data_IF_110453012737
#
_entry.id   IF_110453012737
#
_cell.length_a   1.000
_cell.length_b   1.000
_cell.length_c   1.000
_cell.angle_alpha   90.00
_cell.angle_beta   90.00
_cell.angle_gamma   90.00
#
_symmetry.space_group_name_H-M   'P 1'
#
loop_
_entity.id
_entity.type
_entity.pdbx_description
1 polymer ?
#
# COMPACT_ATOMS: atom_id res chain seq x y z
N UNK A 1 -15.56 -70.22 50.28
CA UNK A 1 -16.76 -70.77 50.50
C UNK A 1 -17.24 -70.51 48.97
N UNK A 2 -17.66 -71.37 47.96
CA UNK A 2 -18.02 -71.86 46.68
C UNK A 2 -19.56 -70.85 46.81
N UNK A 3 -20.04 -70.17 45.47
CA UNK A 3 -21.41 -70.02 44.88
C UNK A 3 -21.33 -68.79 43.82
N UNK A 4 -20.84 -68.94 42.40
CA UNK A 4 -22.09 -69.11 41.29
C UNK A 4 -23.20 -68.87 41.59
N UNK A 5 -24.01 -68.08 41.14
CA UNK A 5 -23.84 -67.59 39.55
C UNK A 5 -25.17 -66.30 39.60
N UNK A 6 -24.44 -65.38 38.79
CA UNK A 6 -25.50 -65.48 37.27
C UNK A 6 -25.25 -64.11 36.11
N UNK A 7 -25.02 -64.55 34.83
CA UNK A 7 -24.62 -64.17 33.98
C UNK A 7 -25.72 -63.42 33.10
N UNK A 8 -25.44 -61.45 33.55
CA UNK A 8 -26.07 -60.91 32.27
C UNK A 8 -25.78 -59.57 31.82
N UNK A 9 -25.05 -59.46 30.64
CA UNK A 9 -24.68 -58.84 29.71
C UNK A 9 -25.11 -57.16 29.86
N UNK A 10 -24.60 -56.80 29.89
CA UNK A 10 -25.10 -54.95 29.54
C UNK A 10 -25.26 -54.64 28.10
N UNK A 11 -26.54 -54.74 27.91
CA UNK A 11 -26.81 -54.24 26.50
C UNK A 11 -26.38 -52.45 26.28
N UNK A 12 -25.36 -52.65 25.27
CA UNK A 12 -24.34 -51.35 24.92
C UNK A 12 -25.52 -50.19 23.98
N UNK A 13 -26.37 -49.30 24.43
CA UNK A 13 -26.97 -48.72 24.19
C UNK A 13 -26.01 -47.82 23.11
N UNK A 14 -25.98 -48.22 22.16
CA UNK A 14 -25.90 -46.75 21.17
C UNK A 14 -27.44 -46.41 20.18
N UNK A 15 -27.47 -45.33 20.49
CA UNK A 15 -28.60 -44.46 19.36
C UNK A 15 -28.07 -43.26 18.99
N UNK A 16 -27.47 -43.39 18.17
CA UNK A 16 -27.29 -42.19 16.85
C UNK A 16 -28.80 -41.71 16.58
N UNK A 17 -29.07 -40.44 16.78
CA UNK A 17 -30.35 -40.07 16.69
C UNK A 17 -30.45 -38.96 15.63
N UNK A 18 -31.05 -40.07 14.65
CA UNK A 18 -31.51 -39.59 12.98
C UNK A 18 -32.16 -38.14 12.82
N UNK A 19 -31.15 -37.07 12.90
CA UNK A 19 -31.60 -35.61 12.58
C UNK A 19 -32.50 -35.47 11.69
N UNK A 20 -33.83 -35.44 12.07
CA UNK A 20 -35.21 -35.21 10.96
C UNK A 20 -35.20 -34.10 10.11
N UNK A 21 -34.46 -33.82 9.16
CA UNK A 21 -34.38 -32.35 8.69
C UNK A 21 -36.07 -31.95 7.97
N UNK A 22 -36.52 -30.74 9.14
CA UNK A 22 -37.85 -30.68 8.32
C UNK A 22 -37.81 -29.24 7.76
N UNK A 23 -37.93 -29.74 6.47
CA UNK A 23 -38.08 -28.51 5.36
C UNK A 23 -39.56 -27.74 5.37
N UNK A 24 -39.48 -26.21 5.72
CA UNK A 24 -40.36 -25.31 5.89
C UNK A 24 -39.97 -24.51 4.70
N UNK A 25 -41.24 -24.53 3.69
CA UNK A 25 -41.63 -23.22 2.47
C UNK A 25 -41.91 -22.02 3.66
N UNK A 26 -40.39 -21.49 4.15
CA UNK A 26 -40.74 -20.20 4.35
C UNK A 26 -40.21 -19.10 3.59
N UNK A 27 -41.02 -18.09 3.34
CA UNK A 27 -40.97 -16.98 2.17
C UNK A 27 -39.33 -16.52 3.07
N UNK A 28 -38.64 -16.26 2.21
CA UNK A 28 -37.32 -15.48 2.35
C UNK A 28 -37.17 -14.09 2.53
N UNK A 29 -36.78 -13.54 3.95
CA UNK A 29 -36.60 -12.31 3.93
C UNK A 29 -35.52 -12.04 4.19
N UNK A 30 -35.25 -11.25 3.42
CA UNK A 30 -33.30 -11.10 3.31
C UNK A 30 -33.28 -9.90 3.96
N UNK A 31 -32.25 -10.34 4.68
CA UNK A 31 -31.56 -9.09 6.01
C UNK A 31 -30.88 -7.86 5.08
N UNK A 32 -31.44 -6.74 5.65
CA UNK A 32 -30.91 -5.68 4.97
C UNK A 32 -29.20 -5.38 4.26
N UNK A 33 -29.24 -5.40 3.34
CA UNK A 33 -27.63 -5.38 2.73
C UNK A 33 -27.44 -4.20 2.98
N UNK A 34 -28.23 -3.13 2.94
CA UNK A 34 -27.57 -1.75 3.52
C UNK A 34 -26.12 -1.50 4.25
N UNK A 35 -25.15 -2.07 3.76
CA UNK A 35 -24.04 -1.17 4.30
C UNK A 35 -23.91 -0.06 4.29
N UNK A 36 -24.13 0.95 5.54
CA UNK A 36 -23.65 2.17 5.53
C UNK A 36 -21.93 1.97 5.87
N UNK A 37 -21.32 2.41 4.43
CA UNK A 37 -20.07 2.69 4.73
C UNK A 37 -19.75 3.78 5.00
N UNK A 38 -19.47 4.06 6.44
CA UNK A 38 -18.86 5.70 7.05
C UNK A 38 -17.11 4.89 6.87
N UNK A 39 -16.62 5.99 6.41
CA UNK A 39 -15.20 6.00 6.12
C UNK A 39 -15.03 6.37 7.29
N UNK A 40 -13.89 5.46 8.30
CA UNK A 40 -13.41 5.27 9.65
C UNK A 40 -11.86 6.57 9.35
N UNK A 41 -12.58 8.06 9.39
CA UNK A 41 -11.83 9.11 9.29
C UNK A 41 -10.28 9.14 7.95
N UNK A 42 -10.48 8.97 6.64
CA UNK A 42 -9.61 9.01 5.92
C UNK A 42 -9.83 10.67 6.11
N UNK A 43 -8.60 11.19 5.91
CA UNK A 43 -8.11 12.65 6.04
C UNK A 43 -9.06 12.93 4.54
N UNK A 44 -9.23 13.90 4.10
CA UNK A 44 -9.91 14.43 2.69
C UNK A 44 -8.68 14.79 1.84
N UNK A 45 -8.55 13.89 0.72
CA UNK A 45 -7.64 13.66 -0.18
C UNK A 45 -6.59 15.28 -0.34
N UNK A 46 -5.50 15.04 0.28
CA UNK A 46 -4.61 16.69 0.66
C UNK A 46 -4.25 16.39 -0.73
N UNK A 47 -4.26 18.30 -0.74
CA UNK A 47 -3.29 18.31 -2.56
C UNK A 47 -2.47 17.57 -2.71
N UNK A 48 -1.71 17.51 -3.71
CA UNK A 48 -0.43 16.24 -4.16
C UNK A 48 0.69 16.94 -4.01
N UNK A 49 0.93 18.23 -3.95
CA UNK A 49 2.06 18.51 -3.37
C UNK A 49 2.11 18.93 -1.84
N UNK A 50 0.88 18.99 -0.92
CA UNK A 50 1.36 19.12 0.31
C UNK A 50 1.25 17.63 1.35
N UNK A 51 0.57 16.83 0.65
CA UNK A 51 1.36 15.07 0.98
C UNK A 51 2.75 15.14 0.59
N UNK A 52 3.64 15.38 -0.77
CA UNK A 52 4.83 15.06 -0.93
C UNK A 52 5.91 16.17 -0.24
N UNK A 53 5.25 17.01 0.31
CA UNK A 53 6.29 18.03 0.80
C UNK A 53 5.87 17.90 2.78
N UNK A 54 5.33 16.35 2.74
CA UNK A 54 5.41 15.88 4.28
C UNK A 54 6.17 14.97 3.94
N UNK A 55 7.03 14.69 3.33
CA UNK A 55 7.95 13.31 3.09
C UNK A 55 9.49 14.21 2.54
N UNK A 56 8.96 15.04 1.77
CA UNK A 56 10.16 15.70 1.00
C UNK A 56 10.26 17.01 2.13
N UNK A 57 10.76 17.26 2.82
CA UNK A 57 10.89 17.94 4.05
C UNK A 57 11.86 19.17 3.23
N UNK A 58 11.90 20.35 3.72
CA UNK A 58 12.52 21.82 3.29
C UNK A 58 13.62 21.22 3.62
N UNK A 59 14.36 20.34 4.78
CA UNK A 59 15.69 20.31 5.17
C UNK A 59 16.35 19.23 4.37
N UNK A 60 15.44 17.79 4.03
CA UNK A 60 15.99 16.90 3.42
C UNK A 60 16.55 17.52 2.06
N UNK A 61 15.96 18.59 1.47
CA UNK A 61 16.34 18.95 0.12
C UNK A 61 17.81 19.53 0.22
N UNK A 62 17.62 20.63 1.19
CA UNK A 62 18.88 21.11 1.51
C UNK A 62 19.66 20.13 1.31
N UNK A 63 19.49 19.69 2.42
CA UNK A 63 21.18 18.28 2.86
C UNK A 63 21.28 17.57 1.23
N UNK A 64 19.99 17.19 0.47
CA UNK A 64 20.26 16.67 -1.16
C UNK A 64 21.72 17.55 -1.46
N UNK A 65 21.35 18.88 -1.76
CA UNK A 65 21.68 20.26 -2.12
C UNK A 65 23.64 19.83 -1.92
N UNK A 66 23.79 19.71 -0.59
CA UNK A 66 24.82 20.12 0.07
C UNK A 66 25.30 18.66 -0.29
N UNK A 67 25.48 17.51 0.32
CA UNK A 67 25.85 16.17 -0.23
C UNK A 67 25.97 15.87 -1.60
N UNK A 68 25.17 15.89 -2.65
CA UNK A 68 25.33 16.05 -4.19
C UNK A 68 26.76 17.15 -4.65
N UNK A 69 26.72 18.16 -4.00
CA UNK A 69 27.71 19.05 -3.90
C UNK A 69 29.20 18.40 -3.36
N UNK A 70 29.35 18.15 -2.29
CA UNK A 70 30.17 17.57 -1.43
C UNK A 70 30.56 16.04 -2.26
N UNK A 71 29.90 14.67 -3.12
CA UNK A 71 30.28 14.29 -3.24
C UNK A 71 30.59 14.04 -5.06
N UNK A 72 30.28 15.43 -5.59
CA UNK A 72 30.78 15.65 -6.87
C UNK A 72 32.07 16.73 -6.89
N UNK A 73 32.68 17.13 -6.02
CA UNK A 73 33.98 17.79 -5.60
C UNK A 73 34.86 16.95 -4.98
N UNK A 74 34.48 15.70 -4.42
CA UNK A 74 35.33 14.14 -3.91
C UNK A 74 35.71 13.65 -5.54
N UNK A 75 34.93 14.00 -6.12
CA UNK A 75 34.92 12.58 -7.32
C UNK A 75 35.69 13.33 -8.78
N UNK A 76 35.57 14.41 -8.83
CA UNK A 76 35.66 15.75 -10.19
C UNK A 76 36.86 16.62 -9.47
N UNK A 77 37.36 16.91 -8.36
CA UNK A 77 37.67 18.23 -8.14
C UNK A 77 37.11 19.41 -8.33
N UNK A 78 35.85 19.53 -8.69
CA UNK A 78 35.19 20.59 -9.06
C UNK A 78 34.04 21.13 -8.25
N UNK A 79 33.73 22.60 -8.06
CA UNK A 79 32.59 22.58 -7.40
C UNK A 79 31.38 22.50 -8.29
N UNK A 80 30.17 21.48 -8.15
CA UNK A 80 29.04 21.69 -8.79
C UNK A 80 27.99 22.50 -8.68
N UNK A 81 27.71 23.40 -7.77
CA UNK A 81 27.31 24.77 -7.57
C UNK A 81 25.98 24.52 -7.30
N UNK A 82 24.95 22.83 -7.27
CA UNK A 82 23.34 22.79 -7.15
C UNK A 82 22.91 23.26 -6.11
N UNK A 83 22.04 23.79 -6.40
CA UNK A 83 21.12 24.19 -5.43
C UNK A 83 19.74 23.53 -4.75
N UNK A 84 19.06 24.33 -4.11
CA UNK A 84 17.78 23.41 -3.74
C UNK A 84 16.60 22.92 -4.68
N UNK A 85 16.56 24.40 -4.89
CA UNK A 85 15.51 24.61 -6.39
C UNK A 85 16.25 23.75 -7.26
N UNK A 86 17.16 23.10 -7.52
CA UNK A 86 17.85 22.62 -8.57
C UNK A 86 17.23 21.14 -8.51
N UNK A 87 17.23 20.67 -7.16
CA UNK A 87 16.83 19.65 -6.59
C UNK A 87 15.59 19.15 -7.00
N UNK A 88 14.92 20.14 -6.38
CA UNK A 88 13.10 19.95 -6.45
C UNK A 88 12.70 19.90 -8.28
N UNK A 89 13.69 20.64 -9.13
CA UNK A 89 13.50 20.20 -10.50
C UNK A 89 13.73 18.86 -10.74
N UNK A 90 14.62 18.52 -10.41
CA UNK A 90 15.52 17.10 -10.74
C UNK A 90 14.34 16.28 -9.98
N UNK A 91 13.53 16.31 -9.36
CA UNK A 91 12.89 15.05 -8.22
C UNK A 91 11.70 14.84 -9.09
N UNK A 92 11.23 16.35 -9.66
CA UNK A 92 10.15 16.34 -10.36
C UNK A 92 10.22 15.67 -11.48
N UNK A 93 11.12 16.05 -12.24
CA UNK A 93 11.49 15.36 -13.63
C UNK A 93 11.63 13.63 -13.24
N UNK A 94 12.25 13.56 -12.20
CA UNK A 94 12.04 12.11 -12.14
C UNK A 94 10.94 11.38 -12.04
N UNK A 95 9.66 12.38 -10.68
CA UNK A 95 8.62 11.63 -10.78
C UNK A 95 7.49 11.76 -12.23
N UNK A 96 7.73 12.46 -12.64
CA UNK A 96 7.05 12.85 -14.33
C UNK A 96 8.01 11.59 -15.25
N UNK A 97 9.18 11.67 -15.13
CA UNK A 97 9.76 10.35 -16.00
C UNK A 97 8.87 8.76 -15.38
N UNK A 98 8.82 8.50 -14.38
CA UNK A 98 8.48 7.21 -13.38
C UNK A 98 7.15 7.44 -14.18
N UNK A 99 5.88 8.19 -13.58
CA UNK A 99 4.54 8.47 -13.98
C UNK A 99 4.23 7.98 -15.76
N UNK A 100 4.99 8.64 -16.57
CA UNK A 100 4.99 8.50 -17.81
C UNK A 100 5.22 7.14 -18.46
N UNK A 101 6.31 6.53 -18.19
CA UNK A 101 6.64 4.96 -17.78
C UNK A 101 5.69 3.93 -17.25
N UNK A 102 4.32 4.78 -16.27
CA UNK A 102 3.56 3.85 -16.33
C UNK A 102 2.23 3.15 -17.62
N UNK A 103 2.13 4.91 -18.12
CA UNK A 103 0.76 5.37 -18.89
C UNK A 103 1.13 4.99 -20.61
N UNK A 104 2.62 5.47 -20.91
CA UNK A 104 2.81 5.33 -22.25
C UNK A 104 4.67 4.96 -22.86
N UNK A 105 4.43 3.92 -23.87
CA UNK A 105 5.87 4.25 -24.59
C UNK A 105 6.39 5.13 -25.48
N UNK A 106 7.33 5.92 -25.02
CA UNK A 106 8.23 6.72 -25.37
C UNK A 106 7.62 7.95 -26.00
N UNK A 107 8.01 9.45 -25.45
CA UNK A 107 7.51 10.28 -26.40
C UNK A 107 8.57 11.25 -25.26
N UNK A 108 9.53 12.52 -25.73
CA UNK A 108 9.88 13.13 -25.51
C UNK A 108 8.97 14.11 -24.45
N UNK A 109 9.62 14.22 -23.29
CA UNK A 109 8.88 15.26 -22.49
C UNK A 109 9.53 16.91 -22.76
N UNK A 110 8.62 17.45 -23.43
CA UNK A 110 9.35 19.14 -23.70
C UNK A 110 10.03 20.02 -22.05
N UNK A 111 8.92 19.60 -21.09
CA UNK A 111 8.88 20.03 -20.01
C UNK A 111 10.01 19.25 -18.83
N UNK A 112 10.68 18.07 -19.41
CA UNK A 112 11.97 17.73 -18.60
C UNK A 112 13.36 18.04 -19.31
N UNK A 113 13.00 18.61 -20.70
CA UNK A 113 14.11 18.85 -21.73
C UNK A 113 14.57 20.45 -21.43
N UNK A 114 13.55 21.10 -21.06
CA UNK A 114 13.55 22.37 -21.14
C UNK A 114 13.90 22.38 -19.71
N UNK A 115 13.91 22.20 -18.57
CA UNK A 115 14.04 22.41 -17.19
C UNK A 115 15.63 22.15 -16.58
N UNK A 116 16.73 21.01 -17.49
CA UNK A 116 17.51 20.86 -17.09
C UNK A 116 18.29 20.15 -18.30
N UNK A 117 19.53 20.83 -18.43
CA UNK A 117 20.28 20.14 -20.03
C UNK A 117 20.45 18.20 -19.78
N UNK A 118 20.62 17.33 -20.61
CA UNK A 118 20.81 16.12 -20.93
C UNK A 118 22.08 15.88 -19.80
N UNK A 119 23.27 16.60 -19.93
CA UNK A 119 24.44 16.23 -19.48
C UNK A 119 24.69 16.32 -18.11
N UNK A 120 23.52 17.23 -17.38
CA UNK A 120 23.40 17.89 -15.96
C UNK A 120 21.97 16.95 -15.41
N UNK A 121 21.65 16.85 -15.77
CA UNK A 121 20.74 15.27 -15.18
C UNK A 121 21.51 14.08 -15.13
#
# INVERSE_FOLDING_TARGET
CTSSADNKDPKRTATSADILVKWVKGSFSAANTNCDYNPQGGSLPQESMVYFSKYFTPYLIEDFARFTNIYYLQSNGVELGTTPEEIKVFLGMLITRVLKKIGEKSTRIPTIADSMSAKRF
#
